data_IF_969805105016
#
_entry.id   IF_969805105016
#
_cell.length_a   1.000
_cell.length_b   1.000
_cell.length_c   1.000
_cell.angle_alpha   90.00
_cell.angle_beta   90.00
_cell.angle_gamma   90.00
#
_symmetry.space_group_name_H-M   'P 1'
#
loop_
_entity.id
_entity.type
_entity.pdbx_description
1 polymer ?
#
# COMPACT_ATOMS: atom_id res chain seq x y z
N UNK A 1 4.25 -14.28 -18.35
CA UNK A 1 3.07 -14.41 -18.26
C UNK A 1 2.51 -12.55 -18.36
N UNK A 2 1.68 -12.57 -19.03
CA UNK A 2 1.60 -10.93 -19.47
C UNK A 2 0.61 -10.21 -18.21
N UNK A 3 1.01 -8.74 -17.64
CA UNK A 3 0.30 -8.68 -16.27
C UNK A 3 -1.30 -8.16 -16.79
N UNK A 4 -2.09 -8.21 -18.11
CA UNK A 4 -3.37 -8.22 -18.21
C UNK A 4 -3.75 -9.12 -18.87
N UNK A 5 -3.61 -10.44 -18.77
CA UNK A 5 -3.75 -11.85 -19.26
C UNK A 5 -5.11 -12.26 -19.20
N UNK A 6 -5.70 -11.85 -17.97
CA UNK A 6 -7.09 -11.95 -17.48
C UNK A 6 -8.27 -11.57 -18.54
N UNK A 7 -7.39 -10.10 -18.58
CA UNK A 7 -8.08 -9.38 -19.50
C UNK A 7 -8.74 -9.66 -20.97
N UNK A 8 -9.32 -10.69 -21.42
CA UNK A 8 -9.62 -11.41 -22.81
C UNK A 8 -10.54 -10.30 -23.62
N UNK A 9 -11.49 -9.24 -22.90
CA UNK A 9 -12.52 -8.72 -23.58
C UNK A 9 -11.67 -7.41 -23.74
N UNK A 10 -12.30 -6.36 -25.01
CA UNK A 10 -12.52 -4.68 -25.30
C UNK A 10 -13.10 -3.98 -23.99
N UNK A 11 -12.59 -3.42 -22.51
CA UNK A 11 -13.36 -2.76 -22.05
C UNK A 11 -14.17 -1.66 -22.40
N UNK A 12 -13.56 -1.01 -23.74
CA UNK A 12 -14.14 -0.12 -24.69
C UNK A 12 -15.80 -0.56 -25.79
N UNK A 13 -15.47 -1.72 -25.98
CA UNK A 13 -16.41 -2.65 -26.76
C UNK A 13 -16.85 -3.57 -26.65
N UNK A 14 -16.69 -4.36 -25.66
CA UNK A 14 -16.97 -5.71 -25.20
C UNK A 14 -16.50 -6.88 -26.15
N UNK A 15 -15.76 -6.57 -27.21
CA UNK A 15 -15.10 -7.56 -28.13
C UNK A 15 -14.23 -8.44 -27.49
N UNK A 16 -13.76 -9.42 -27.94
CA UNK A 16 -12.90 -10.27 -27.50
C UNK A 16 -11.65 -10.28 -28.37
N UNK A 17 -11.32 -9.18 -28.47
CA UNK A 17 -10.34 -9.29 -29.57
C UNK A 17 -9.24 -8.16 -28.42
N UNK A 18 -8.98 -8.14 -27.42
CA UNK A 18 -8.04 -7.40 -26.86
C UNK A 18 -6.70 -8.38 -26.65
N UNK A 19 -6.02 -7.73 -27.54
CA UNK A 19 -4.46 -8.32 -27.70
C UNK A 19 -3.27 -7.66 -27.47
N UNK A 20 -2.86 -8.38 -26.94
CA UNK A 20 -1.00 -8.15 -25.98
C UNK A 20 -0.45 -7.17 -27.36
N UNK A 21 0.18 -5.24 -27.00
CA UNK A 21 0.47 -4.69 -27.63
C UNK A 21 1.72 -4.39 -27.04
N UNK A 22 2.32 -4.67 -25.88
CA UNK A 22 3.83 -4.86 -25.05
C UNK A 22 3.29 -4.97 -23.88
N UNK A 23 4.52 -4.90 -23.43
CA UNK A 23 4.96 -5.43 -22.34
C UNK A 23 3.66 -5.28 -21.15
N UNK A 24 3.07 -4.47 -21.13
CA UNK A 24 1.97 -3.74 -20.00
C UNK A 24 1.08 -2.95 -20.94
N UNK A 25 0.52 -3.32 -21.98
CA UNK A 25 -0.68 -2.61 -22.65
C UNK A 25 -1.38 -3.84 -24.13
N UNK A 26 -2.85 -3.82 -23.83
CA UNK A 26 -3.31 -4.47 -24.48
C UNK A 26 -4.22 -2.97 -25.72
N UNK A 27 -4.43 -3.58 -26.90
CA UNK A 27 -5.22 -3.15 -28.13
C UNK A 27 -6.14 -3.82 -28.53
N UNK A 28 -7.58 -3.50 -28.83
CA UNK A 28 -8.22 -3.80 -29.21
C UNK A 28 -8.12 -3.53 -30.88
N UNK A 29 -8.38 -4.78 -31.33
CA UNK A 29 -8.17 -4.83 -33.45
C UNK A 29 -9.13 -4.54 -33.51
N UNK A 30 -10.55 -4.39 -32.80
CA UNK A 30 -11.74 -3.79 -33.62
C UNK A 30 -11.82 -1.94 -33.38
N UNK A 31 -12.28 -1.74 -32.06
CA UNK A 31 -12.01 0.02 -31.61
C UNK A 31 -11.08 0.66 -31.73
N UNK A 32 -9.89 -0.11 -32.12
CA UNK A 32 -8.39 0.34 -31.58
C UNK A 32 -8.23 1.11 -30.58
N UNK A 33 -9.03 0.45 -29.10
CA UNK A 33 -8.95 1.12 -28.03
C UNK A 33 -7.36 0.55 -27.08
N UNK A 34 -6.65 1.05 -26.73
CA UNK A 34 -5.53 0.52 -26.01
C UNK A 34 -5.25 0.77 -24.43
N UNK A 35 -5.47 -0.04 -23.57
CA UNK A 35 -5.25 0.05 -22.05
C UNK A 35 -3.97 -0.25 -21.61
N UNK A 36 -3.34 0.75 -20.92
CA UNK A 36 -2.25 0.31 -20.35
C UNK A 36 -2.45 0.06 -18.72
N UNK A 37 -1.58 -0.86 -18.12
CA UNK A 37 -1.72 -1.20 -17.14
C UNK A 37 -0.37 -0.45 -16.27
N UNK A 38 -0.65 0.77 -15.30
CA UNK A 38 0.05 1.34 -14.28
C UNK A 38 -0.04 1.01 -12.67
N UNK A 39 0.81 0.70 -12.31
CA UNK A 39 0.70 0.71 -10.61
C UNK A 39 -0.07 1.29 -10.21
N UNK A 40 -0.85 1.09 -9.18
CA UNK A 40 -1.66 2.01 -8.19
C UNK A 40 -0.84 3.01 -7.29
N UNK A 41 -0.83 3.44 -7.00
CA UNK A 41 -0.39 4.10 -5.81
C UNK A 41 -0.55 3.93 -4.40
N UNK A 42 -0.29 3.75 -3.24
CA UNK A 42 -0.26 3.26 -1.93
C UNK A 42 0.54 4.08 -1.14
N UNK A 43 0.27 4.44 0.19
CA UNK A 43 1.10 4.96 1.04
C UNK A 43 1.42 3.80 2.19
N UNK A 44 2.30 3.87 2.84
CA UNK A 44 2.67 4.04 4.41
C UNK A 44 3.40 4.79 5.46
N UNK A 45 2.82 4.72 6.75
CA UNK A 45 3.01 5.75 7.61
C UNK A 45 4.27 4.91 8.90
N UNK A 46 5.59 5.37 8.65
CA UNK A 46 6.36 5.75 9.95
C UNK A 46 5.54 6.46 10.46
N UNK A 47 5.47 6.22 12.17
CA UNK A 47 4.95 6.86 13.40
C UNK A 47 5.38 6.11 14.53
N UNK A 48 6.49 7.07 14.97
CA UNK A 48 7.33 6.90 16.18
C UNK A 48 6.83 7.43 17.58
N UNK A 49 6.90 6.80 18.67
CA UNK A 49 6.79 7.45 20.00
C UNK A 49 8.00 8.17 20.47
N UNK A 50 7.84 8.65 21.67
CA UNK A 50 9.03 9.09 22.04
C UNK A 50 9.98 8.96 22.53
N UNK A 51 10.19 7.34 22.64
CA UNK A 51 10.90 6.27 23.15
C UNK A 51 11.70 5.50 21.80
N UNK A 52 10.75 6.40 20.47
CA UNK A 52 11.67 5.55 19.06
C UNK A 52 10.72 4.24 18.91
N UNK A 53 9.90 3.55 19.61
CA UNK A 53 8.99 2.67 19.31
C UNK A 53 8.27 2.47 18.22
N UNK A 54 8.22 1.54 16.92
CA UNK A 54 7.46 1.92 15.84
C UNK A 54 6.15 1.50 16.18
N UNK A 55 4.59 2.13 15.49
CA UNK A 55 4.02 1.85 15.42
C UNK A 55 2.83 0.99 14.48
N UNK A 56 2.91 0.04 14.91
CA UNK A 56 2.98 -1.76 13.55
C UNK A 56 0.95 -1.79 14.06
N UNK A 57 0.37 -2.13 12.88
CA UNK A 57 -0.56 -3.07 12.52
C UNK A 57 -0.78 -4.31 12.21
N UNK A 58 -1.31 -5.12 13.08
CA UNK A 58 -1.50 -6.62 12.27
C UNK A 58 -2.83 -6.81 11.55
N UNK A 59 -2.56 -7.26 10.23
CA UNK A 59 -3.15 -6.95 9.21
C UNK A 59 -4.57 -8.06 9.20
N UNK A 60 -5.68 -7.66 9.21
CA UNK A 60 -6.88 -8.74 9.39
C UNK A 60 -7.34 -9.12 8.47
N UNK A 61 -6.87 -8.87 7.22
CA UNK A 61 -7.38 -9.05 5.49
C UNK A 61 -6.09 -9.61 4.90
N UNK A 62 -6.13 -10.79 3.96
CA UNK A 62 -5.38 -11.24 2.68
C UNK A 62 -5.34 -10.14 2.15
N UNK A 63 -3.78 -9.59 1.16
CA UNK A 63 -2.82 -11.02 1.25
C UNK A 63 -2.00 -10.79 2.85
N UNK A 64 -1.76 -11.60 3.26
CA UNK A 64 -0.34 -11.91 4.35
C UNK A 64 -0.89 -11.46 5.90
N UNK A 65 -2.30 -12.02 6.01
CA UNK A 65 -3.28 -11.91 7.09
C UNK A 65 -2.31 -12.13 8.12
N UNK A 66 -2.53 -11.28 9.46
CA UNK A 66 -1.75 -11.75 10.46
C UNK A 66 -0.48 -11.48 10.78
N UNK A 67 0.66 -11.16 9.43
CA UNK A 67 1.48 -10.51 9.78
C UNK A 67 1.37 -9.08 10.25
N UNK A 68 2.55 -8.56 10.30
CA UNK A 68 3.14 -7.10 10.39
C UNK A 68 2.78 -6.50 9.16
N UNK A 69 2.15 -5.16 9.33
CA UNK A 69 2.35 -4.00 8.89
C UNK A 69 2.42 -2.46 9.15
N UNK A 70 2.52 -1.69 8.81
CA UNK A 70 2.52 -0.02 9.02
C UNK A 70 1.54 0.55 8.31
N UNK A 71 0.42 1.22 9.20
CA UNK A 71 -0.96 2.16 8.91
C UNK A 71 -0.64 2.31 7.49
N UNK A 72 -1.41 2.30 6.58
CA UNK A 72 -1.19 2.98 5.10
C UNK A 72 -2.68 1.99 4.26
N UNK A 73 -2.46 2.45 3.12
CA UNK A 73 -3.44 2.05 2.05
C UNK A 73 -3.40 2.32 0.29
N UNK A 74 -4.44 2.06 -0.28
CA UNK A 74 -4.23 2.55 -1.50
C UNK A 74 -4.58 4.52 -1.22
N UNK A 75 -3.93 5.08 -2.78
CA UNK A 75 -4.35 6.51 -2.45
C UNK A 75 -5.64 6.45 -3.21
N UNK A 76 -6.42 7.47 -2.92
CA UNK A 76 -8.30 7.33 -4.00
C UNK A 76 -7.71 8.08 -5.08
N UNK A 77 -9.09 8.42 -5.60
CA UNK A 77 -9.32 9.05 -6.78
C UNK A 77 -9.65 10.57 -6.71
N UNK A 78 -8.18 11.73 -7.41
CA UNK A 78 -8.59 12.82 -6.96
C UNK A 78 -7.55 13.14 -5.57
N UNK A 79 -6.57 12.11 -4.89
CA UNK A 79 -6.46 12.33 -3.56
C UNK A 79 -4.62 12.55 -3.82
N UNK A 80 -3.63 13.34 -3.11
CA UNK A 80 -2.44 13.08 -3.07
C UNK A 80 -2.28 12.04 -1.64
N UNK A 81 -0.42 11.83 -2.29
CA UNK A 81 -0.32 10.83 -1.35
C UNK A 81 -0.15 11.05 -0.15
N UNK A 82 -0.14 12.91 0.58
CA UNK A 82 0.12 13.44 1.71
C UNK A 82 -1.12 13.48 2.33
N UNK A 83 -2.71 13.34 1.37
CA UNK A 83 -3.91 13.71 1.49
C UNK A 83 -4.40 11.78 2.34
N UNK A 84 -4.03 11.29 1.60
CA UNK A 84 -3.82 9.62 1.56
C UNK A 84 -3.29 9.11 2.54
N UNK A 85 -2.19 9.56 2.45
CA UNK A 85 -1.17 8.90 4.26
C UNK A 85 -1.90 9.50 5.73
N UNK A 86 -2.61 10.70 5.50
CA UNK A 86 -3.24 11.49 6.98
C UNK A 86 -4.65 10.62 6.93
N UNK A 87 -5.22 9.90 6.19
CA UNK A 87 -6.84 9.41 5.68
C UNK A 87 -6.58 7.57 6.56
N UNK A 88 -5.54 7.59 6.11
CA UNK A 88 -5.37 6.22 6.32
C UNK A 88 -4.72 5.67 7.29
N UNK A 89 -3.88 6.73 8.06
CA UNK A 89 -3.59 6.83 9.52
C UNK A 89 -4.75 6.98 10.41
N UNK A 90 -5.72 8.02 10.33
CA UNK A 90 -6.66 8.16 10.86
C UNK A 90 -7.89 7.10 10.94
N UNK A 91 -8.04 6.79 9.74
CA UNK A 91 -9.35 5.73 9.79
C UNK A 91 -9.02 4.26 10.22
N UNK A 92 -7.55 3.68 9.86
CA UNK A 92 -7.28 2.37 11.22
C UNK A 92 -6.34 3.20 12.40
N UNK A 93 -6.11 4.34 12.40
CA UNK A 93 -5.81 4.26 13.97
C UNK A 93 -6.48 5.71 14.99
N UNK A 94 -7.18 5.85 14.60
CA UNK A 94 -8.16 6.98 15.06
C UNK A 94 -7.06 8.12 15.35
N UNK A 95 -5.24 8.05 14.90
CA UNK A 95 -4.83 9.29 15.17
C UNK A 95 -4.52 10.63 14.22
N UNK A 96 -4.61 11.47 14.86
CA UNK A 96 -4.20 12.66 13.79
C UNK A 96 -3.11 13.13 13.53
N UNK A 97 -2.53 13.31 12.12
CA UNK A 97 -1.04 13.03 11.87
C UNK A 97 -1.07 14.92 11.84
N UNK A 98 -0.28 15.54 12.48
CA UNK A 98 0.53 17.08 12.39
C UNK A 98 1.02 17.24 11.38
N UNK A 99 2.69 16.46 11.50
CA UNK A 99 3.42 16.80 10.16
C UNK A 99 3.85 15.40 9.52
N UNK A 100 4.37 15.81 8.21
CA UNK A 100 4.30 14.46 7.67
C UNK A 100 5.86 15.42 6.38
N UNK A 101 6.49 13.75 6.38
CA UNK A 101 8.41 13.95 5.35
C UNK A 101 7.94 12.62 4.24
N UNK A 102 7.69 13.32 3.64
CA UNK A 102 7.82 12.10 1.82
C UNK A 102 9.53 11.50 2.47
N UNK A 103 9.59 10.01 2.73
CA UNK A 103 11.40 9.64 2.53
C UNK A 103 11.44 8.30 1.03
N UNK A 104 10.93 7.79 0.73
CA UNK A 104 11.40 7.35 -0.26
C UNK A 104 10.12 5.97 -1.14
N UNK A 105 10.08 5.91 -2.16
CA UNK A 105 9.19 5.07 -2.61
C UNK A 105 9.73 3.35 -3.23
N UNK A 106 8.97 2.73 -2.79
CA UNK A 106 9.23 1.07 -3.61
C UNK A 106 8.01 0.29 -4.08
N UNK A 107 8.53 -0.34 -5.22
CA UNK A 107 7.74 -1.23 -5.79
C UNK A 107 7.21 -2.11 -5.31
N UNK A 108 5.90 -2.52 -5.98
CA UNK A 108 5.25 -3.92 -4.90
C UNK A 108 4.35 -5.00 -5.58
N UNK A 109 4.11 -5.83 -5.23
CA UNK A 109 2.93 -6.58 -6.26
C UNK A 109 1.84 -6.75 -4.89
N UNK A 110 0.93 -6.80 -5.18
CA UNK A 110 -0.26 -6.36 -3.83
C UNK A 110 -1.13 -8.39 -4.95
N UNK A 111 -1.61 -9.23 -4.15
CA UNK A 111 -2.01 -10.30 -4.91
C UNK A 111 -3.17 -9.84 -4.37
N UNK A 112 -4.45 -9.77 -5.22
CA UNK A 112 -5.77 -9.87 -4.41
C UNK A 112 -6.71 -10.43 -5.81
N UNK A 113 -7.55 -10.40 -5.37
CA UNK A 113 -8.78 -11.58 -5.98
C UNK A 113 -7.96 -12.01 -7.39
N UNK A 114 -7.22 -12.84 -7.60
CA UNK A 114 -6.29 -13.59 -8.20
C UNK A 114 -5.59 -12.95 -9.52
N UNK A 115 -5.38 -11.37 -8.71
CA UNK A 115 -4.71 -10.93 -10.09
C UNK A 115 -3.80 -9.86 -9.22
N UNK A 116 -2.51 -9.74 -9.71
CA UNK A 116 -1.46 -9.20 -9.26
C UNK A 116 -1.65 -7.57 -9.49
N UNK A 117 -1.84 -6.85 -8.98
CA UNK A 117 -1.59 -5.22 -8.58
C UNK A 117 -0.23 -4.87 -8.37
N UNK A 118 0.42 -3.85 -9.61
CA UNK A 118 1.30 -3.47 -9.09
C UNK A 118 1.16 -2.49 -8.70
N UNK A 119 1.90 -2.14 -7.28
CA UNK A 119 1.94 -0.67 -6.98
C UNK A 119 3.31 -0.19 -6.89
N UNK A 120 3.10 1.25 -6.48
CA UNK A 120 4.12 1.54 -6.29
C UNK A 120 3.65 2.64 -4.76
N UNK A 121 4.65 2.42 -3.89
CA UNK A 121 4.35 2.63 -2.44
C UNK A 121 4.97 3.27 -1.80
N UNK A 122 4.63 4.45 -1.61
CA UNK A 122 4.73 5.85 -0.87
C UNK A 122 5.36 5.69 0.61
N UNK A 123 6.16 5.90 1.17
CA UNK A 123 6.40 5.74 2.63
C UNK A 123 7.13 7.16 3.14
N UNK A 124 6.14 7.56 4.40
CA UNK A 124 6.09 8.84 4.80
C UNK A 124 6.11 8.63 6.31
N UNK A 125 7.35 9.84 6.45
CA UNK A 125 7.49 9.62 8.58
C UNK A 125 6.33 10.66 9.00
N UNK A 126 5.61 10.18 9.86
CA UNK A 126 4.41 10.97 10.14
C UNK A 126 4.46 11.29 11.54
N UNK A 127 4.53 12.26 11.89
CA UNK A 127 4.86 12.92 13.11
C UNK A 127 3.23 13.45 13.71
N UNK A 128 2.71 13.21 15.16
CA UNK A 128 1.58 13.14 16.05
C UNK A 128 2.27 13.53 17.29
N UNK A 129 1.35 14.37 17.56
CA UNK A 129 2.03 15.16 18.69
C UNK A 129 0.82 14.72 20.14
N UNK A 130 -0.58 13.90 19.78
CA UNK A 130 -0.88 13.07 20.91
C UNK A 130 -1.22 11.72 20.45
N UNK A 131 -0.34 11.22 21.08
CA UNK A 131 -0.76 9.55 20.87
C UNK A 131 -1.72 8.89 21.77
N UNK A 132 -2.34 9.97 22.86
CA UNK A 132 -3.25 9.19 23.70
C UNK A 132 -4.62 8.04 23.50
N UNK A 133 -5.01 8.32 22.51
CA UNK A 133 -6.32 7.76 22.26
C UNK A 133 -6.27 7.21 20.70
N UNK A 134 -6.29 5.73 20.62
CA UNK A 134 -5.61 5.20 19.43
C UNK A 134 -6.45 4.09 19.41
N UNK A 135 -6.79 3.11 18.80
CA UNK A 135 -7.62 1.84 18.44
C UNK A 135 -7.64 1.68 17.21
N UNK A 136 -7.27 0.06 16.91
CA UNK A 136 -7.51 -0.47 15.81
C UNK A 136 -9.30 -0.42 15.26
N UNK A 137 -9.16 -0.08 13.94
CA UNK A 137 -10.12 -0.12 13.11
C UNK A 137 -10.05 -0.67 11.74
N UNK A 138 -10.54 -0.40 10.80
CA UNK A 138 -10.90 -1.18 9.77
C UNK A 138 -10.58 -2.36 9.05
N UNK A 139 -9.10 -2.11 8.28
CA UNK A 139 -8.21 -3.41 8.06
C UNK A 139 -7.24 -4.10 8.75
N UNK A 140 -7.09 -3.37 10.34
CA UNK A 140 -6.24 -3.67 11.10
C UNK A 140 -7.04 -4.53 12.24
N UNK A 141 -6.44 -5.69 12.72
CA UNK A 141 -6.89 -6.73 13.84
C UNK A 141 -6.36 -6.33 14.84
N UNK A 142 -4.89 -5.39 15.13
CA UNK A 142 -4.58 -4.97 16.43
C UNK A 142 -3.68 -4.09 15.97
N UNK A 143 -3.41 -3.02 16.86
CA UNK A 143 -1.92 -1.92 17.16
C UNK A 143 -1.57 -2.03 18.01
N UNK A 144 -0.12 -1.49 18.13
CA UNK A 144 0.58 -1.51 18.98
C UNK A 144 2.04 -0.90 19.07
N UNK A 145 2.92 -0.85 19.90
CA UNK A 145 4.26 -0.27 19.56
C UNK A 145 5.42 -0.83 20.12
N UNK A 146 6.04 -1.22 18.87
CA UNK A 146 6.98 -2.36 18.73
C UNK A 146 8.40 -1.46 18.95
N UNK A 147 9.18 -2.05 20.03
CA UNK A 147 10.63 -1.40 20.27
C UNK A 147 11.36 -1.97 19.09
N UNK A 148 12.31 -1.25 18.74
CA UNK A 148 14.03 -1.11 17.93
C UNK A 148 14.56 -2.29 18.15
N UNK A 149 14.26 -2.91 19.08
CA UNK A 149 15.41 -4.19 19.84
C UNK A 149 14.54 -5.91 19.05
N UNK A 150 13.28 -5.51 19.15
CA UNK A 150 12.51 -6.76 18.61
C UNK A 150 12.13 -6.41 17.08
N UNK A 151 12.46 -5.07 16.52
CA UNK A 151 12.01 -5.17 14.86
C UNK A 151 12.34 -6.54 14.37
N UNK A 152 11.94 -7.02 13.36
CA UNK A 152 12.52 -8.12 12.69
C UNK A 152 11.56 -7.59 11.26
N UNK A 153 12.65 -7.40 9.86
CA UNK A 153 11.63 -7.18 8.48
C UNK A 153 10.81 -8.48 8.21
N UNK A 154 11.36 -9.77 8.81
CA UNK A 154 10.62 -10.80 8.95
C UNK A 154 8.91 -10.94 9.35
N UNK A 155 9.00 -10.15 10.00
CA UNK A 155 7.60 -10.45 10.45
C UNK A 155 6.42 -9.57 9.90
N UNK A 156 6.62 -8.86 8.61
CA UNK A 156 5.95 -7.69 7.89
C UNK A 156 5.80 -8.78 6.82
N UNK A 157 5.05 -9.34 6.23
CA UNK A 157 4.20 -9.81 5.05
C UNK A 157 4.52 -9.78 3.95
N UNK A 158 3.99 -8.17 3.84
CA UNK A 158 4.23 -7.23 2.49
C UNK A 158 5.56 -7.05 2.39
N UNK A 159 6.28 -7.16 0.89
CA UNK A 159 7.77 -7.29 0.31
C UNK A 159 8.30 -6.07 0.34
N UNK A 160 7.54 -4.49 0.54
CA UNK A 160 8.01 -3.31 -0.09
C UNK A 160 7.50 -2.88 1.44
N UNK A 161 7.24 -2.97 2.22
CA UNK A 161 7.08 -2.60 4.03
C UNK A 161 8.35 -3.02 4.54
N UNK A 162 8.38 -4.89 4.19
CA UNK A 162 9.84 -5.52 4.77
C UNK A 162 10.84 -4.39 4.76
N UNK A 163 11.05 -3.94 3.20
CA UNK A 163 12.45 -3.25 2.62
C UNK A 163 12.73 -2.04 3.50
N UNK A 164 11.34 -1.34 3.64
CA UNK A 164 11.24 0.18 3.93
C UNK A 164 11.71 -0.13 5.43
N UNK A 165 10.91 -0.89 6.16
CA UNK A 165 11.52 -0.58 7.67
C UNK A 165 12.80 -1.63 7.86
N UNK A 166 13.35 -2.29 6.94
CA UNK A 166 15.30 -2.07 6.37
C UNK A 166 15.92 -1.28 6.12
N UNK A 167 15.38 -0.09 5.44
CA UNK A 167 15.89 0.87 4.73
C UNK A 167 15.64 2.46 6.40
N UNK A 168 14.37 2.40 6.80
CA UNK A 168 14.19 2.87 8.05
C UNK A 168 15.30 3.27 9.14
N UNK A 169 15.44 1.44 9.27
CA UNK A 169 15.87 1.28 10.86
C UNK A 169 17.27 0.84 10.88
N UNK A 170 17.71 0.23 9.56
CA UNK A 170 19.02 -0.44 9.70
C UNK A 170 20.29 0.32 8.87
#
# INVERSE_FOLDING_TARGET
MHPLELFRYCPQCGLPRFEENNFKSKKCTDCGFVYYLNPSASVAAFITDREGRLLVAVRAQEPAKGTLDLPGGFVDLYETGEEAVKREVFEETGLVVDRINYLFSLPNIYSYSGFDVHTLDLFYQCEIDDLSDWQAADDVEKLFFLPKSELRPELFGLNSIRKAVEIFFL
#
